data_IF_015165556969
#
_entry.id   IF_015165556969
#
_cell.length_a   1.000
_cell.length_b   1.000
_cell.length_c   1.000
_cell.angle_alpha   90.00
_cell.angle_beta   90.00
_cell.angle_gamma   90.00
#
_symmetry.space_group_name_H-M   'P 1'
#
loop_
_entity.id
_entity.type
_entity.pdbx_description
1 polymer ?
#
# COMPACT_ATOMS: atom_id res chain seq x y z
N UNK A 1 19.91 -3.10 -4.14
CA UNK A 1 18.59 -3.26 -4.00
C UNK A 1 18.15 -2.51 -2.70
N UNK A 2 17.12 -1.58 -2.46
CA UNK A 2 17.02 -1.78 -1.42
C UNK A 2 15.64 -1.57 -0.70
N UNK A 3 15.75 -1.25 0.81
CA UNK A 3 14.17 -1.76 1.27
C UNK A 3 12.96 -1.31 0.91
N UNK A 4 12.85 -0.67 -0.08
CA UNK A 4 11.86 0.06 -0.34
C UNK A 4 10.68 -0.43 -1.40
N UNK A 5 9.62 -0.50 -0.97
CA UNK A 5 8.30 -1.00 -1.91
C UNK A 5 7.17 0.05 -2.36
N UNK A 6 7.16 -0.65 -3.72
CA UNK A 6 5.64 0.29 -4.00
C UNK A 6 4.79 -1.05 -3.65
N UNK A 7 3.34 -0.24 -2.93
CA UNK A 7 2.21 -1.09 -3.10
C UNK A 7 1.22 -0.58 -3.78
N UNK A 8 0.74 -1.48 -4.55
CA UNK A 8 -0.61 -0.78 -5.33
C UNK A 8 -2.25 -1.75 -5.13
N UNK A 9 -2.98 -0.40 -4.79
CA UNK A 9 -4.57 -1.07 -4.63
C UNK A 9 -5.51 -0.54 -5.50
N UNK A 10 -7.07 -0.75 -5.89
CA UNK A 10 -7.69 0.12 -6.23
C UNK A 10 -8.76 0.43 -5.20
N UNK A 11 -9.25 1.40 -5.32
CA UNK A 11 -10.84 1.67 -4.22
C UNK A 11 -11.60 1.75 -5.07
N UNK A 12 -12.97 1.63 -4.93
CA UNK A 12 -14.48 2.15 -5.38
C UNK A 12 -14.70 3.12 -5.60
N UNK A 13 -14.42 4.18 -4.72
CA UNK A 13 -14.83 5.55 -4.27
C UNK A 13 -13.88 6.22 -4.00
N UNK A 14 -13.30 7.61 -3.90
CA UNK A 14 -12.72 8.60 -2.98
C UNK A 14 -12.94 8.72 -1.21
N UNK A 15 -13.92 8.58 -1.26
CA UNK A 15 -13.91 8.07 0.22
C UNK A 15 -12.95 6.96 1.07
N UNK A 16 -13.63 5.89 -0.11
CA UNK A 16 -12.80 4.61 0.42
C UNK A 16 -11.01 4.44 0.39
N UNK A 17 -10.55 5.28 -0.42
CA UNK A 17 -9.29 5.96 -1.31
C UNK A 17 -8.62 6.57 0.20
N UNK A 18 -9.81 7.73 0.76
CA UNK A 18 -8.98 8.60 1.51
C UNK A 18 -8.78 7.89 2.61
N UNK A 19 -9.78 6.81 3.16
CA UNK A 19 -9.35 6.46 4.56
C UNK A 19 -8.16 5.29 4.57
N UNK A 20 -8.28 4.60 3.27
CA UNK A 20 -6.98 3.68 3.39
C UNK A 20 -5.57 4.22 3.15
N UNK A 21 -5.90 5.21 2.41
CA UNK A 21 -4.94 6.28 2.75
C UNK A 21 -4.10 6.37 3.90
N UNK A 22 -5.38 7.62 4.77
CA UNK A 22 -4.89 8.19 5.79
C UNK A 22 -4.47 7.22 7.06
N UNK A 23 -5.27 5.92 6.79
CA UNK A 23 -5.11 4.88 7.96
C UNK A 23 -3.58 4.43 7.69
N UNK A 24 -2.93 4.36 6.89
CA UNK A 24 -1.80 3.84 6.24
C UNK A 24 -0.29 4.90 6.73
N UNK A 25 -0.85 5.88 6.53
CA UNK A 25 -0.15 7.02 6.75
C UNK A 25 -0.18 7.82 8.03
N UNK A 26 -1.39 7.79 8.86
CA UNK A 26 -1.39 7.98 10.20
C UNK A 26 -0.75 7.05 11.13
N UNK A 27 -0.64 5.17 10.77
CA UNK A 27 -0.34 4.45 11.70
C UNK A 27 1.21 4.31 10.66
N UNK A 28 1.25 5.27 10.45
CA UNK A 28 2.98 5.09 9.43
C UNK A 28 3.87 3.71 9.16
N UNK A 29 2.53 3.37 8.73
CA UNK A 29 3.12 2.05 7.67
C UNK A 29 3.14 2.50 5.96
N UNK A 30 3.26 3.15 5.60
CA UNK A 30 3.30 4.46 4.71
C UNK A 30 3.81 5.41 4.81
N UNK A 31 5.50 5.82 4.21
CA UNK A 31 5.74 7.28 4.40
C UNK A 31 4.87 8.40 3.38
N UNK A 32 3.72 7.76 1.91
CA UNK A 32 3.66 8.63 1.33
C UNK A 32 1.99 7.60 0.85
N UNK A 33 1.00 8.00 0.47
CA UNK A 33 0.21 7.48 -0.97
C UNK A 33 -0.27 8.60 -1.27
N UNK A 34 0.11 8.31 -2.60
CA UNK A 34 -0.55 8.96 -3.93
C UNK A 34 -2.16 8.51 -4.10
N UNK A 35 -2.90 9.27 -4.63
CA UNK A 35 -4.19 9.30 -4.87
C UNK A 35 -4.58 9.24 -6.67
N UNK A 36 -4.38 8.60 -7.19
CA UNK A 36 -4.92 8.93 -8.63
C UNK A 36 -6.35 8.89 -9.18
N UNK A 37 -7.18 9.80 -8.93
CA UNK A 37 -8.31 9.73 -9.19
C UNK A 37 -8.76 9.35 -11.23
N UNK A 38 -10.52 8.31 -10.49
CA UNK A 38 -11.24 8.48 -12.23
C UNK A 38 -10.33 7.45 -12.78
N UNK A 39 -9.35 6.20 -12.65
CA UNK A 39 -9.18 5.16 -13.41
C UNK A 39 -10.12 4.20 -13.79
N UNK A 40 -9.92 4.02 -15.31
CA UNK A 40 -11.31 3.00 -15.98
C UNK A 40 -10.44 1.95 -15.92
N UNK A 41 -10.92 1.13 -15.27
CA UNK A 41 -10.73 -0.68 -15.12
C UNK A 41 -11.75 -1.35 -15.87
N UNK A 42 -11.08 -2.39 -16.52
CA UNK A 42 -11.60 -3.58 -17.54
C UNK A 42 -10.91 -4.63 -17.09
N UNK A 43 -11.96 -5.24 -16.64
CA UNK A 43 -11.16 -7.12 -15.97
C UNK A 43 -12.69 -7.82 -16.12
N UNK A 44 -12.25 -9.13 -15.76
CA UNK A 44 -12.96 -10.59 -15.87
C UNK A 44 -13.55 -10.21 -14.18
N UNK A 45 -14.89 -10.72 -14.51
CA UNK A 45 -15.59 -10.71 -12.97
C UNK A 45 -16.93 -11.67 -13.34
N UNK A 46 -16.78 -12.75 -12.80
CA UNK A 46 -17.76 -13.87 -12.93
C UNK A 46 -18.77 -13.99 -14.11
N UNK A 47 -17.32 -14.37 -15.19
CA UNK A 47 -17.72 -14.68 -16.57
C UNK A 47 -17.54 -13.97 -17.16
N UNK A 48 -17.55 -12.69 -17.02
CA UNK A 48 -17.87 -11.62 -17.40
C UNK A 48 -16.83 -10.14 -17.46
N UNK A 49 -16.87 -9.61 -18.71
CA UNK A 49 -16.10 -8.38 -18.88
C UNK A 49 -16.67 -7.16 -17.52
N UNK A 50 -15.81 -6.89 -17.04
CA UNK A 50 -16.82 -5.72 -15.92
C UNK A 50 -16.04 -4.12 -16.45
N UNK A 51 -16.37 -3.05 -16.38
CA UNK A 51 -15.49 -1.97 -16.43
C UNK A 51 -16.27 -1.12 -15.08
N UNK A 52 -15.27 -0.33 -14.74
CA UNK A 52 -15.45 -0.11 -13.40
C UNK A 52 -14.77 1.40 -13.20
N UNK A 53 -15.45 2.45 -12.60
CA UNK A 53 -14.39 3.88 -12.14
C UNK A 53 -13.59 3.56 -11.11
N UNK A 54 -12.47 3.49 -10.91
CA UNK A 54 -11.41 3.27 -9.63
C UNK A 54 -10.61 4.77 -9.37
N UNK A 55 -10.35 4.53 -8.02
CA UNK A 55 -9.00 5.85 -7.68
C UNK A 55 -7.79 4.92 -7.42
N UNK A 56 -6.85 4.77 -7.77
CA UNK A 56 -5.66 3.82 -7.21
C UNK A 56 -5.07 4.91 -6.78
N UNK A 57 -4.21 3.57 -5.42
CA UNK A 57 -3.44 4.23 -4.60
C UNK A 57 -2.03 3.43 -5.07
N UNK A 58 -0.97 4.14 -4.74
CA UNK A 58 0.29 3.77 -5.09
C UNK A 58 0.59 4.78 -3.57
N UNK A 59 1.28 3.33 -3.21
CA UNK A 59 1.36 3.32 -1.77
C UNK A 59 3.54 3.21 -1.41
N UNK A 60 3.84 3.86 -1.03
CA UNK A 60 5.34 4.03 -0.47
C UNK A 60 5.94 3.58 1.09
N UNK A 61 6.40 2.32 1.07
CA UNK A 61 6.56 1.57 1.98
C UNK A 61 7.86 1.20 1.69
N UNK A 62 8.57 -0.06 3.43
CA UNK A 62 9.18 -1.17 2.92
C UNK A 62 8.80 -2.26 3.16
N UNK A 63 9.37 -3.33 2.54
CA UNK A 63 9.48 -4.37 2.58
C UNK A 63 8.95 -5.26 3.78
N UNK A 64 9.73 -5.11 4.71
CA UNK A 64 9.41 -5.22 5.98
C UNK A 64 8.00 -4.84 6.39
N UNK A 65 7.08 -4.12 6.12
CA UNK A 65 5.90 -3.42 6.75
C UNK A 65 4.64 -4.15 5.57
N UNK A 66 5.12 -5.37 4.75
CA UNK A 66 3.91 -5.37 3.53
C UNK A 66 3.09 -5.88 4.27
N UNK A 67 3.59 -7.32 5.40
CA UNK A 67 1.90 -8.31 5.45
C UNK A 67 1.42 -6.76 6.40
N UNK A 68 1.84 -5.95 7.18
CA UNK A 68 0.98 -4.85 8.11
C UNK A 68 0.35 -4.06 7.23
N UNK A 69 0.82 -3.22 5.68
CA UNK A 69 0.29 -3.05 4.96
C UNK A 69 -1.13 -3.83 4.45
N UNK A 70 -1.10 -4.59 3.83
CA UNK A 70 -1.96 -5.53 3.69
C UNK A 70 -2.80 -5.72 4.32
N UNK A 71 -2.54 -6.21 5.46
CA UNK A 71 -3.55 -6.28 6.52
C UNK A 71 -4.37 -4.99 7.07
N UNK A 72 -4.28 -3.64 6.90
CA UNK A 72 -4.27 -2.86 6.80
C UNK A 72 -5.17 -2.75 5.93
N UNK A 73 -5.07 -3.06 4.55
CA UNK A 73 -5.83 -2.57 3.33
C UNK A 73 -6.89 -3.45 3.22
N UNK A 74 -6.84 -4.65 4.06
CA UNK A 74 -7.98 -5.76 3.91
C UNK A 74 -9.39 -5.73 4.66
N UNK A 75 -8.48 -5.14 5.51
CA UNK A 75 -9.67 -4.51 6.65
C UNK A 75 -10.58 -3.07 6.70
N UNK A 76 -10.03 -2.55 5.88
CA UNK A 76 -10.23 -1.06 5.54
C UNK A 76 -11.31 -1.46 4.10
N UNK A 77 -10.81 -1.53 3.48
CA UNK A 77 -11.03 -1.94 1.61
C UNK A 77 -12.48 -2.47 1.59
N UNK A 78 -13.63 -2.21 0.85
CA UNK A 78 -14.66 -2.82 0.49
C UNK A 78 -14.89 -4.05 -0.18
N UNK A 79 -13.89 -4.23 -1.08
CA UNK A 79 -14.01 -5.34 -2.00
C UNK A 79 -14.03 -6.76 -1.28
N UNK A 80 -14.38 -7.50 -1.61
CA UNK A 80 -14.01 -9.08 -0.85
C UNK A 80 -13.00 -9.85 -1.36
N UNK A 81 -12.14 -9.58 -2.66
CA UNK A 81 -11.29 -9.82 -3.25
C UNK A 81 -10.05 -8.14 -3.78
N UNK A 82 -10.02 -7.30 -3.05
CA UNK A 82 -9.36 -6.58 -3.46
C UNK A 82 -8.00 -6.59 -3.94
N UNK A 83 -7.55 -5.56 -5.52
CA UNK A 83 -6.02 -5.90 -5.45
C UNK A 83 -5.06 -5.32 -4.62
N UNK A 84 -4.22 -6.49 -4.18
CA UNK A 84 -2.91 -5.87 -3.44
C UNK A 84 -1.36 -6.34 -3.61
N UNK A 85 -0.91 -5.62 -4.83
CA UNK A 85 0.53 -6.09 -5.11
C UNK A 85 1.54 -5.13 -4.66
N UNK A 86 2.77 -5.45 -4.59
CA UNK A 86 3.71 -4.81 -4.43
C UNK A 86 4.90 -4.81 -5.63
N UNK A 87 5.53 -4.09 -5.98
CA UNK A 87 7.17 -4.09 -6.72
C UNK A 87 7.48 -3.88 -5.47
N UNK A 88 9.46 -4.20 -5.53
CA UNK A 88 10.22 -3.46 -4.98
C UNK A 88 11.00 -1.93 -5.85
N UNK A 89 11.36 -1.25 -5.09
CA UNK A 89 11.72 -0.03 -5.47
C UNK A 89 13.83 -0.41 -5.63
N UNK A 90 14.14 -0.48 -6.88
CA UNK A 90 15.21 -1.31 -7.36
C UNK A 90 16.44 -0.24 -6.77
N UNK A 91 16.12 1.32 -7.15
CA UNK A 91 17.08 2.43 -7.11
C UNK A 91 16.22 3.35 -6.90
N UNK A 92 16.43 4.81 -6.43
CA UNK A 92 15.85 5.96 -5.95
C UNK A 92 17.48 6.74 -5.45
N UNK A 93 16.45 8.14 -5.51
CA UNK A 93 17.29 8.79 -4.67
C UNK A 93 17.70 8.87 -3.08
N UNK A 94 18.96 8.91 -2.84
CA UNK A 94 18.76 8.20 -1.97
C UNK A 94 18.68 8.82 -0.66
N UNK A 95 18.68 10.46 -0.57
CA UNK A 95 17.62 11.63 0.43
C UNK A 95 16.29 10.82 0.27
N UNK A 96 15.56 10.59 -0.66
CA UNK A 96 14.20 9.80 -0.70
C UNK A 96 14.21 8.46 -0.23
N UNK A 97 14.83 7.95 -0.26
CA UNK A 97 14.88 6.24 0.30
C UNK A 97 15.05 6.88 1.75
N UNK A 98 15.57 7.16 1.96
CA UNK A 98 16.16 7.64 3.47
C UNK A 98 15.09 8.36 4.39
N UNK A 99 14.36 9.60 3.85
CA UNK A 99 13.23 9.70 3.98
C UNK A 99 11.74 9.18 4.20
N UNK A 100 11.88 8.23 3.15
CA UNK A 100 10.88 7.11 2.97
C UNK A 100 11.05 5.90 4.49
N UNK A 101 12.14 5.29 4.93
CA UNK A 101 12.76 4.96 5.86
C UNK A 101 12.20 5.66 7.34
N UNK A 102 12.35 6.38 7.31
CA UNK A 102 12.59 7.49 8.72
C UNK A 102 10.88 7.63 8.60
N UNK A 103 10.22 8.07 7.44
CA UNK A 103 9.16 8.37 7.95
C UNK A 103 8.19 6.96 8.02
N UNK A 104 8.54 5.54 7.72
CA UNK A 104 7.89 4.36 8.14
C UNK A 104 8.58 3.81 9.76
N UNK A 105 7.28 3.23 10.74
CA UNK A 105 7.34 3.02 11.56
C UNK A 105 8.42 1.70 11.70
N UNK A 106 9.27 1.40 13.06
CA UNK A 106 10.21 0.43 13.11
C UNK A 106 9.18 -1.27 12.84
N UNK A 107 9.48 -2.11 12.90
CA UNK A 107 9.37 -3.64 12.77
C UNK A 107 9.69 -3.94 13.64
N UNK A 108 8.89 -4.39 14.50
CA UNK A 108 8.72 -5.26 15.67
C UNK A 108 9.88 -5.99 15.72
N UNK A 109 11.05 -6.58 16.21
CA UNK A 109 11.96 -8.20 16.48
C UNK A 109 10.89 -8.98 16.27
N UNK A 110 11.44 -10.24 15.82
CA UNK A 110 10.96 -11.58 16.05
C UNK A 110 11.39 -12.01 17.25
N UNK A 111 10.28 -12.47 17.90
CA UNK A 111 10.17 -13.05 19.38
C UNK A 111 11.88 -13.74 19.48
N UNK A 112 12.84 -14.50 18.66
CA UNK A 112 13.96 -15.20 18.68
C UNK A 112 15.05 -14.10 18.55
N UNK A 113 15.06 -12.83 17.99
CA UNK A 113 15.56 -11.80 17.92
C UNK A 113 15.58 -10.72 18.75
N UNK A 114 14.85 -10.84 19.98
CA UNK A 114 15.03 -10.23 21.39
C UNK A 114 16.21 -10.65 21.86
N UNK A 115 16.95 -9.30 22.18
CA UNK A 115 17.90 -9.25 23.22
C UNK A 115 17.80 -8.73 24.34
N UNK A 116 18.02 -9.48 25.35
CA UNK A 116 17.33 -8.86 26.34
C UNK A 116 18.12 -7.75 27.19
#
# INVERSE_FOLDING_TARGET
MTDSLLVFTMCGSEEEAGRVARRLVEQRLAACVAITPRVRSLYWWQNRVEQSEEWALTIKTRSSLYPLVEAAIRETHSYQVPEIIAVPIAAGLPAYLEWLHMETRPVAPEPGDVMG
#
